data_IF_028164658956
#
_entry.id   IF_028164658956
#
_cell.length_a   1.000
_cell.length_b   1.000
_cell.length_c   1.000
_cell.angle_alpha   90.00
_cell.angle_beta   90.00
_cell.angle_gamma   90.00
#
_symmetry.space_group_name_H-M   'P 1'
#
loop_
_entity.id
_entity.type
_entity.pdbx_description
1 polymer ?
#
# COMPACT_ATOMS: atom_id res chain seq x y z
N UNK A 1 -6.39 -15.79 -10.00
CA UNK A 1 -5.87 -15.54 -11.06
C UNK A 1 -6.26 -14.13 -12.13
N UNK A 2 -5.54 -14.05 -12.82
CA UNK A 2 -5.77 -12.30 -13.23
C UNK A 2 -5.84 -12.77 -14.96
N UNK A 3 -6.84 -11.73 -15.51
CA UNK A 3 -6.35 -11.44 -17.10
C UNK A 3 -5.52 -10.82 -17.27
N UNK A 4 -5.17 -11.05 -18.82
CA UNK A 4 -3.94 -10.38 -19.30
C UNK A 4 -4.07 -8.23 -19.67
N UNK A 5 -5.99 -8.32 -19.69
CA UNK A 5 -5.82 -7.15 -19.47
C UNK A 5 -5.78 -6.16 -17.84
N UNK A 6 -5.64 -6.87 -16.98
CA UNK A 6 -5.70 -6.43 -15.81
C UNK A 6 -4.24 -5.98 -15.12
N UNK A 7 -3.44 -6.44 -15.85
CA UNK A 7 -2.06 -6.24 -15.47
C UNK A 7 -1.53 -5.71 -17.03
N UNK A 8 -0.18 -4.82 -16.45
CA UNK A 8 1.00 -5.04 -17.45
C UNK A 8 2.12 -5.51 -16.71
N UNK A 9 3.56 -5.60 -17.27
CA UNK A 9 5.06 -6.49 -16.85
C UNK A 9 5.60 -5.01 -17.17
N UNK A 10 6.24 -5.11 -16.11
CA UNK A 10 7.35 -3.17 -15.89
C UNK A 10 7.64 -3.30 -15.01
N UNK A 11 8.68 -1.62 -15.04
CA UNK A 11 9.44 -1.10 -13.73
C UNK A 11 8.14 -0.43 -12.74
N UNK A 12 8.82 -0.10 -11.88
CA UNK A 12 7.82 0.66 -10.31
C UNK A 12 7.97 1.63 -11.01
N UNK A 13 8.61 2.38 -11.40
CA UNK A 13 8.99 3.77 -11.95
C UNK A 13 7.85 4.47 -12.88
N UNK A 14 6.89 3.29 -13.23
CA UNK A 14 5.72 3.67 -14.40
C UNK A 14 4.56 3.22 -13.40
N UNK A 15 4.70 3.02 -12.52
CA UNK A 15 3.41 2.29 -11.99
C UNK A 15 2.85 3.85 -11.24
N UNK A 16 1.37 4.01 -11.28
CA UNK A 16 0.70 4.86 -10.81
C UNK A 16 0.16 4.61 -8.92
N UNK A 17 0.06 5.41 -8.14
CA UNK A 17 -0.79 5.35 -7.31
C UNK A 17 -1.83 4.25 -7.52
N UNK A 18 -2.10 3.44 -6.29
CA UNK A 18 -2.69 1.92 -6.28
C UNK A 18 -2.53 1.41 -7.22
N UNK A 19 -1.51 1.31 -7.38
CA UNK A 19 -0.94 0.17 -8.08
C UNK A 19 -0.46 -1.32 -7.48
N UNK A 20 -0.61 -1.91 -7.18
CA UNK A 20 -0.07 -3.03 -6.40
C UNK A 20 1.01 -4.01 -7.44
N UNK A 21 2.46 -4.18 -7.20
CA UNK A 21 3.75 -5.09 -8.13
C UNK A 21 3.51 -6.35 -7.38
N UNK A 22 2.99 -7.23 -8.51
CA UNK A 22 3.43 -8.41 -7.92
C UNK A 22 4.50 -9.38 -8.56
N UNK A 23 5.68 -9.75 -7.67
CA UNK A 23 6.98 -10.32 -8.07
C UNK A 23 6.70 -11.72 -9.31
N UNK A 24 8.00 -11.43 -10.25
CA UNK A 24 7.63 -12.02 -11.38
C UNK A 24 9.33 -13.36 -11.13
N UNK A 25 10.37 -12.55 -10.31
CA UNK A 25 11.49 -13.58 -10.17
C UNK A 25 11.46 -13.47 -8.43
N UNK A 26 12.70 -14.46 -7.64
CA UNK A 26 13.20 -14.67 -6.61
C UNK A 26 13.78 -13.43 -6.21
N UNK A 27 14.13 -12.24 -7.09
CA UNK A 27 14.69 -10.76 -6.49
C UNK A 27 13.93 -9.68 -6.41
N UNK A 28 12.42 -10.10 -6.75
CA UNK A 28 11.42 -9.00 -6.77
C UNK A 28 10.51 -9.19 -5.34
N UNK A 29 10.08 -8.24 -4.87
CA UNK A 29 8.94 -8.13 -3.75
C UNK A 29 7.83 -7.47 -3.88
N UNK A 30 7.01 -7.64 -3.33
CA UNK A 30 5.41 -7.07 -3.68
C UNK A 30 5.85 -5.77 -3.23
N UNK A 31 4.83 -5.18 -4.05
CA UNK A 31 4.83 -3.84 -3.45
C UNK A 31 3.83 -2.74 -3.70
N UNK A 32 3.16 -1.89 -2.97
CA UNK A 32 1.90 -0.84 -2.86
C UNK A 32 2.50 0.46 -2.91
N UNK A 33 2.17 1.05 -4.59
CA UNK A 33 2.41 2.56 -4.92
C UNK A 33 1.36 2.82 -3.81
N UNK A 34 1.68 3.91 -3.07
CA UNK A 34 0.97 5.35 -2.50
C UNK A 34 1.63 6.68 -2.88
N UNK A 35 1.71 7.73 -2.79
CA UNK A 35 1.92 8.74 -2.51
C UNK A 35 2.68 9.11 -1.02
N UNK A 36 3.79 9.98 -1.62
CA UNK A 36 4.61 10.68 -0.04
C UNK A 36 5.12 12.16 -0.47
N UNK A 37 4.15 13.39 -0.40
CA UNK A 37 4.75 14.99 -0.90
C UNK A 37 4.10 14.49 -2.43
N UNK A 38 2.75 14.16 -2.58
CA UNK A 38 2.46 14.21 -3.50
C UNK A 38 2.98 13.47 -5.20
N UNK A 39 4.36 13.12 -4.31
CA UNK A 39 5.07 11.50 -5.20
C UNK A 39 4.78 10.35 -4.87
N UNK A 40 4.73 9.69 -6.01
CA UNK A 40 4.67 8.45 -6.28
C UNK A 40 5.48 7.50 -5.52
N UNK A 41 5.08 6.89 -4.74
CA UNK A 41 5.76 6.05 -3.66
C UNK A 41 5.53 4.72 -3.45
N UNK A 42 6.92 3.57 -3.35
CA UNK A 42 6.39 2.24 -3.06
C UNK A 42 6.51 1.75 -1.89
N UNK A 43 5.72 1.01 -1.12
CA UNK A 43 6.14 0.18 -0.17
C UNK A 43 6.48 -0.83 -0.33
N UNK A 44 6.92 -1.60 0.69
CA UNK A 44 7.27 -3.05 0.02
C UNK A 44 6.58 -3.68 1.48
N UNK A 45 5.39 -5.02 0.74
CA UNK A 45 4.48 -5.72 1.64
C UNK A 45 5.24 -6.57 2.08
N UNK A 46 6.07 -6.97 1.39
CA UNK A 46 6.56 -9.03 1.49
C UNK A 46 7.87 -8.83 1.98
N UNK A 47 8.91 -9.67 2.41
CA UNK A 47 10.49 -10.22 1.88
C UNK A 47 11.02 -9.44 2.82
N UNK A 48 12.06 -9.30 2.55
CA UNK A 48 13.54 -8.96 3.47
C UNK A 48 13.07 -7.35 3.90
N UNK A 49 12.76 -6.53 3.22
CA UNK A 49 12.35 -4.83 3.17
C UNK A 49 11.09 -4.65 3.48
N UNK A 50 10.12 -5.29 4.12
CA UNK A 50 8.89 -5.05 4.43
C UNK A 50 8.81 -4.17 5.40
N UNK A 51 7.84 -3.70 4.97
CA UNK A 51 6.93 -2.12 5.49
C UNK A 51 8.57 -0.94 5.10
N UNK A 52 9.47 -1.16 4.26
CA UNK A 52 10.22 0.07 3.83
C UNK A 52 9.68 0.82 2.49
N UNK A 53 9.92 1.91 2.21
CA UNK A 53 9.41 2.62 0.91
C UNK A 53 10.53 3.59 0.31
N UNK A 54 10.19 3.82 -0.63
CA UNK A 54 11.21 4.37 -1.41
C UNK A 54 9.81 5.27 -2.76
N UNK A 55 10.56 6.54 -3.10
CA UNK A 55 10.23 7.52 -4.55
C UNK A 55 10.11 6.62 -5.50
N UNK A 56 9.43 6.02 -6.39
CA UNK A 56 9.09 5.51 -7.60
C UNK A 56 9.89 6.13 -8.98
N UNK A 57 9.81 7.17 -8.77
CA UNK A 57 10.45 8.24 -10.03
C UNK A 57 11.90 7.65 -10.39
N UNK A 58 11.75 7.19 -11.71
CA UNK A 58 13.42 6.68 -12.56
C UNK A 58 13.38 5.51 -11.76
N UNK A 59 12.97 4.47 -10.79
CA UNK A 59 13.55 3.01 -10.23
C UNK A 59 13.10 2.28 -11.21
N UNK A 60 14.50 1.72 -11.49
CA UNK A 60 14.69 0.60 -12.73
C UNK A 60 14.78 -0.83 -12.00
N UNK A 61 15.09 -0.34 -10.62
CA UNK A 61 15.52 -1.72 -10.29
C UNK A 61 14.37 -3.03 -9.64
N UNK A 62 13.75 -2.27 -9.20
CA UNK A 62 12.17 -3.47 -8.90
C UNK A 62 11.22 -2.96 -9.89
N UNK A 63 10.70 -4.52 -10.48
CA UNK A 63 9.25 -4.33 -11.36
C UNK A 63 8.23 -5.61 -11.27
N UNK A 64 7.62 -5.93 -11.41
CA UNK A 64 6.69 -7.28 -11.69
C UNK A 64 5.38 -7.51 -12.73
N UNK A 65 4.70 -7.87 -12.51
CA UNK A 65 3.20 -8.10 -12.93
C UNK A 65 2.65 -6.81 -12.09
N UNK A 66 1.94 -5.47 -12.54
CA UNK A 66 1.54 -4.15 -12.21
C UNK A 66 0.29 -4.50 -12.24
N UNK A 67 -0.54 -4.22 -11.52
CA UNK A 67 -1.39 -4.31 -11.18
C UNK A 67 -2.69 -2.96 -10.49
N UNK A 68 -2.90 -2.27 -11.72
CA UNK A 68 -3.35 -0.61 -11.51
C UNK A 68 -4.90 -0.47 -10.84
N UNK A 69 -5.64 0.50 -10.00
CA UNK A 69 -6.65 0.30 -9.63
C UNK A 69 -6.95 -0.66 -9.36
N UNK A 70 -6.10 -0.78 -7.90
CA UNK A 70 -6.48 -2.01 -6.60
C UNK A 70 -7.22 -1.12 -5.68
N UNK A 71 -7.88 -1.79 -5.40
CA UNK A 71 -9.15 -1.33 -3.77
C UNK A 71 -8.54 -1.44 -2.36
N UNK A 72 -8.55 -0.64 -1.39
CA UNK A 72 -7.98 -0.53 -0.23
C UNK A 72 -9.30 -1.29 1.03
N UNK A 73 -9.31 -2.91 1.21
CA UNK A 73 -10.52 -2.87 2.18
C UNK A 73 -9.79 -2.71 3.55
N UNK A 74 -10.69 -2.57 4.67
CA UNK A 74 -10.13 -2.29 5.73
C UNK A 74 -11.26 -3.36 6.70
N UNK A 75 -10.91 -4.35 7.46
CA UNK A 75 -11.28 -4.71 8.86
C UNK A 75 -11.67 -4.41 9.65
N UNK A 76 -12.90 -3.49 10.09
CA UNK A 76 -13.24 -3.23 11.10
C UNK A 76 -12.92 -3.51 12.94
N UNK A 77 -12.58 -4.77 12.61
CA UNK A 77 -12.52 -5.57 13.85
C UNK A 77 -11.63 -5.33 14.46
N UNK A 78 -10.35 -5.16 13.60
CA UNK A 78 -8.85 -5.04 13.77
C UNK A 78 -8.60 -3.63 14.30
N UNK A 79 -9.06 -2.87 15.22
CA UNK A 79 -8.64 -1.42 15.66
C UNK A 79 -7.35 -1.60 16.44
N UNK A 80 -6.26 -0.84 15.92
CA UNK A 80 -5.43 -0.60 17.30
C UNK A 80 -5.51 0.82 17.79
N UNK A 81 -4.92 1.13 18.92
CA UNK A 81 -4.95 2.39 19.73
C UNK A 81 -3.95 3.31 19.27
N UNK A 82 -4.78 4.71 19.09
CA UNK A 82 -3.76 5.66 18.10
C UNK A 82 -2.36 5.41 18.60
N UNK A 83 -2.27 5.56 20.00
CA UNK A 83 -0.77 6.59 20.58
C UNK A 83 -0.28 5.35 21.24
N UNK A 84 -0.53 4.08 20.79
CA UNK A 84 -0.25 2.51 20.74
C UNK A 84 1.62 2.52 19.86
N UNK A 85 2.74 2.47 20.75
CA UNK A 85 3.90 2.40 20.18
C UNK A 85 4.13 0.70 19.51
N UNK A 86 2.61 0.12 19.92
CA UNK A 86 2.69 -1.12 19.61
C UNK A 86 2.01 -1.63 18.02
N UNK A 87 1.53 -0.59 17.40
CA UNK A 87 0.99 -0.55 16.19
C UNK A 87 2.13 -0.83 15.27
N UNK A 88 1.43 -2.44 14.49
CA UNK A 88 2.49 -2.98 13.47
C UNK A 88 2.80 -1.84 12.54
N UNK A 89 3.97 -2.12 11.69
CA UNK A 89 4.46 -1.94 10.31
C UNK A 89 3.55 -1.80 9.66
N UNK A 90 3.05 -1.16 8.11
CA UNK A 90 1.75 -1.28 7.66
C UNK A 90 0.12 -1.38 8.13
N UNK A 91 0.32 -1.42 9.32
CA UNK A 91 -1.04 -0.12 9.74
C UNK A 91 -1.58 0.64 8.59
N UNK A 92 -2.90 0.78 8.75
CA UNK A 92 -4.05 1.57 8.08
C UNK A 92 -4.16 2.63 9.10
N UNK A 93 -4.63 4.09 8.32
CA UNK A 93 -4.40 4.92 9.30
C UNK A 93 -5.68 5.81 8.49
N UNK A 94 -6.87 5.87 8.87
CA UNK A 94 -8.14 6.66 8.10
C UNK A 94 -8.33 8.01 9.04
N UNK A 95 -7.30 9.03 8.18
CA UNK A 95 -7.42 10.13 8.94
C UNK A 95 -7.85 11.45 7.72
N UNK A 96 -8.30 12.66 8.27
CA UNK A 96 -9.15 13.54 7.54
C UNK A 96 -9.69 13.43 6.29
N UNK A 97 -9.30 13.65 5.35
CA UNK A 97 -9.61 13.32 3.66
C UNK A 97 -8.61 12.00 3.12
N UNK A 98 -8.11 11.33 3.82
CA UNK A 98 -6.85 9.98 3.48
C UNK A 98 -7.26 9.01 4.44
N UNK A 99 -6.27 8.15 3.67
CA UNK A 99 -6.30 6.69 3.83
C UNK A 99 -4.93 7.05 3.55
N UNK A 100 -4.28 6.45 4.86
CA UNK A 100 -2.28 6.78 4.99
C UNK A 100 -2.17 5.00 5.48
N UNK A 101 -0.76 4.64 4.96
CA UNK A 101 -0.02 3.31 5.50
C UNK A 101 1.13 3.48 6.37
N UNK A 102 1.47 3.05 7.17
CA UNK A 102 2.57 3.07 7.78
C UNK A 102 3.94 2.58 7.08
N UNK A 103 4.62 3.15 6.91
CA UNK A 103 6.73 2.52 6.51
C UNK A 103 7.06 3.53 7.52
N UNK A 104 8.58 2.09 7.21
CA UNK A 104 9.80 2.45 8.35
C UNK A 104 11.08 3.36 6.82
N UNK A 105 11.60 4.63 7.32
CA UNK A 105 12.23 4.90 6.56
C UNK A 105 13.58 4.48 6.80
N UNK A 106 14.21 4.15 6.10
CA UNK A 106 15.61 3.17 5.68
C UNK A 106 17.03 4.44 6.90
N UNK A 107 16.62 5.51 6.36
CA UNK A 107 17.47 6.32 6.83
C UNK A 107 17.46 7.26 8.68
N UNK A 108 15.89 6.81 8.84
CA UNK A 108 15.41 7.70 10.04
C UNK A 108 14.67 6.66 10.85
N UNK A 109 14.40 6.20 12.32
CA UNK A 109 14.09 5.89 13.18
C UNK A 109 12.88 5.92 13.50
N UNK A 110 11.90 6.77 12.65
CA UNK A 110 10.22 7.20 12.63
C UNK A 110 10.00 6.22 11.46
N UNK A 111 8.74 6.42 11.57
CA UNK A 111 7.29 6.03 11.27
C UNK A 111 6.82 7.20 9.97
N UNK A 112 6.71 6.92 8.68
CA UNK A 112 5.98 8.00 7.80
C UNK A 112 4.98 7.35 7.46
N UNK A 113 3.89 8.04 7.08
CA UNK A 113 2.95 7.52 6.25
C UNK A 113 2.60 8.11 4.82
N UNK A 114 2.42 6.91 4.54
CA UNK A 114 2.30 6.78 2.83
C UNK A 114 1.04 7.08 2.39
N UNK A 115 0.15 7.87 1.96
CA UNK A 115 -1.21 7.87 0.95
C UNK A 115 -1.43 6.76 0.26
N UNK A 116 -2.53 6.12 1.11
CA UNK A 116 -2.96 4.66 -0.36
C UNK A 116 -4.54 5.87 -1.06
N UNK A 117 -4.75 6.65 -0.50
CA UNK A 117 -6.38 7.14 -1.07
C UNK A 117 -6.60 8.69 -0.79
N UNK A 118 -7.04 9.61 -1.36
CA UNK A 118 -7.34 10.83 -0.88
C UNK A 118 -8.56 11.12 -1.52
N UNK A 119 -9.21 12.75 -0.84
CA UNK A 119 -10.56 12.72 -1.58
C UNK A 119 -11.35 12.15 -0.93
N UNK A 120 -11.49 11.62 0.21
CA UNK A 120 -12.42 10.73 1.33
C UNK A 120 -13.52 11.99 2.08
N UNK A 121 -14.38 11.28 2.88
CA UNK A 121 -15.29 12.40 3.52
C UNK A 121 -14.68 12.87 4.76
N UNK A 122 -14.31 14.25 5.32
CA UNK A 122 -13.55 14.54 5.91
C UNK A 122 -13.73 14.02 7.05
N UNK A 123 -13.01 13.38 7.81
CA UNK A 123 -12.98 12.71 9.29
C UNK A 123 -12.73 14.16 10.40
N UNK A 124 -12.51 15.32 10.30
CA UNK A 124 -12.01 16.25 10.97
C UNK A 124 -10.96 15.59 11.67
N UNK A 125 -10.70 16.06 12.76
CA UNK A 125 -9.38 15.44 13.84
C UNK A 125 -9.77 13.74 14.17
N UNK A 126 -10.78 12.95 13.82
CA UNK A 126 -11.12 11.66 14.07
C UNK A 126 -9.99 10.97 13.34
N UNK A 127 -9.65 10.08 14.02
CA UNK A 127 -8.49 8.96 13.40
C UNK A 127 -8.66 7.50 13.73
N UNK A 128 -8.94 6.96 12.82
CA UNK A 128 -9.15 5.10 13.11
C UNK A 128 -7.94 4.65 12.35
N UNK A 129 -7.05 3.77 13.44
CA UNK A 129 -6.13 2.61 12.97
C UNK A 129 -6.41 1.14 12.86
N UNK A 130 -6.28 0.56 11.99
CA UNK A 130 -6.30 -0.82 11.75
C UNK A 130 -5.29 -1.45 11.64
N UNK A 131 -4.84 -2.54 11.96
CA UNK A 131 -4.26 -3.48 11.41
C UNK A 131 -4.44 -4.47 10.34
N UNK A 132 -5.78 -4.98 10.34
CA UNK A 132 -5.87 -5.70 9.25
C UNK A 132 -6.06 -5.07 8.10
N UNK A 133 -5.97 -5.29 6.80
CA UNK A 133 -6.37 -4.84 5.63
C UNK A 133 -6.10 -5.63 4.71
N UNK A 134 -6.70 -5.45 2.91
CA UNK A 134 -6.42 -6.02 2.15
C UNK A 134 -6.77 -5.31 1.04
N UNK A 135 -5.66 -5.90 -0.17
CA UNK A 135 -5.87 -5.21 -1.76
C UNK A 135 -6.47 -6.04 -2.38
N UNK A 136 -7.57 -5.55 -2.89
CA UNK A 136 -8.07 -5.70 -4.14
C UNK A 136 -8.65 -5.55 -5.10
N UNK A 137 -8.85 -6.48 -6.00
CA UNK A 137 -9.26 -5.96 -7.62
C UNK A 137 -10.62 -6.89 -8.01
N UNK A 138 -11.19 -5.78 -8.60
CA UNK A 138 -12.83 -6.12 -8.90
C UNK A 138 -13.80 -5.45 -7.83
N UNK A 139 -15.13 -5.84 -8.02
CA UNK A 139 -16.46 -5.83 -7.20
C UNK A 139 -17.25 -6.84 -7.16
N UNK A 140 -17.92 -6.64 -6.08
CA UNK A 140 -19.24 -7.48 -6.16
C UNK A 140 -18.67 -9.09 -6.24
N UNK A 141 -19.46 -9.42 -6.73
CA UNK A 141 -18.66 -11.50 -6.76
C UNK A 141 -17.48 -11.56 -7.98
N UNK A 142 -17.37 -10.22 -8.40
CA UNK A 142 -15.87 -10.56 -9.01
C UNK A 142 -14.77 -10.03 -8.51
N UNK A 143 -15.10 -9.85 -7.04
CA UNK A 143 -14.11 -9.53 -5.98
C UNK A 143 -12.96 -10.49 -6.03
N UNK A 144 -11.48 -10.01 -6.27
CA UNK A 144 -10.43 -10.91 -5.85
C UNK A 144 -9.55 -10.44 -5.10
N UNK A 145 -9.04 -10.98 -3.93
CA UNK A 145 -8.37 -10.53 -2.71
C UNK A 145 -6.85 -11.10 -3.76
N UNK A 146 -5.75 -9.92 -3.23
CA UNK A 146 -4.90 -10.37 -3.99
C UNK A 146 -3.81 -10.08 -3.01
N UNK A 147 -3.72 -9.40 -1.95
CA UNK A 147 -2.48 -9.45 -0.65
C UNK A 147 -3.82 -9.08 0.36
N UNK A 148 -3.22 -9.05 1.84
CA UNK A 148 -3.33 -9.51 2.60
C UNK A 148 -2.63 -8.94 4.17
N UNK A 149 -2.98 -8.15 4.91
CA UNK A 149 -1.69 -7.95 5.98
C UNK A 149 -2.93 -8.55 7.08
N UNK A 150 -2.20 -9.28 7.70
CA UNK A 150 -2.39 -10.34 9.20
C UNK A 150 -1.01 -10.37 10.01
#
# INVERSE_FOLDING_TARGET
>A
MLSPSEFTVGKVGTAMPLSLILPTSKYEETLLVGQLDELPTAVFLSGQHKSMFFKTEGNESWGGLIIPSVRIEIDETSFVDEYSSEAPMLSVTRTDTKLVVAARSERSFGQVQITLHEGLDSTGEAKAKFANWQIVLGKGQDKRVLWTAT
#
